data_IF_468932940531
#
_entry.id   IF_468932940531
#
_cell.length_a   1.000
_cell.length_b   1.000
_cell.length_c   1.000
_cell.angle_alpha   90.00
_cell.angle_beta   90.00
_cell.angle_gamma   90.00
#
_symmetry.space_group_name_H-M   'P 1'
#
loop_
_entity.id
_entity.type
_entity.pdbx_description
1 polymer ?
#
# COMPACT_ATOMS: atom_id res chain seq x y z
N UNK A 1 16.78 5.24 10.36
CA UNK A 1 16.01 5.04 9.16
C UNK A 1 14.55 4.87 10.41
N UNK A 2 13.85 5.85 9.86
CA UNK A 2 12.19 5.90 10.48
C UNK A 2 11.82 4.74 9.52
N UNK A 3 10.79 3.52 10.23
CA UNK A 3 9.62 2.98 9.54
C UNK A 3 8.61 3.65 9.08
N UNK A 4 8.45 3.64 7.93
CA UNK A 4 6.88 3.43 6.84
C UNK A 4 5.65 2.88 7.38
N UNK A 5 4.59 3.64 7.22
CA UNK A 5 3.52 3.13 7.34
C UNK A 5 2.71 3.01 6.64
N UNK A 6 2.10 2.38 6.21
CA UNK A 6 0.90 2.56 4.95
C UNK A 6 -0.63 2.45 5.53
N UNK A 7 -0.75 3.77 5.84
CA UNK A 7 -1.93 3.76 6.49
C UNK A 7 -3.67 3.51 5.90
N UNK A 8 -4.40 2.70 6.04
CA UNK A 8 -5.05 2.03 4.91
C UNK A 8 -6.30 2.84 5.50
N UNK A 9 -6.53 3.11 6.88
CA UNK A 9 -8.15 3.87 7.21
C UNK A 9 -8.24 4.80 6.53
N UNK A 10 -7.27 5.88 5.97
CA UNK A 10 -7.62 7.31 5.66
C UNK A 10 -8.20 7.25 4.13
N UNK A 11 -7.48 5.80 3.44
CA UNK A 11 -7.63 5.56 2.43
C UNK A 11 -8.55 4.49 1.38
N UNK A 12 -9.30 3.81 2.76
CA UNK A 12 -10.00 2.97 2.47
C UNK A 12 -11.66 3.11 1.30
N UNK A 13 -12.06 4.32 1.83
CA UNK A 13 -13.48 4.56 1.21
C UNK A 13 -13.06 5.49 0.06
N UNK A 14 -11.98 5.31 -0.63
CA UNK A 14 -11.36 5.96 -1.87
C UNK A 14 -11.23 5.32 -3.04
N UNK A 15 -11.16 3.59 -2.33
CA UNK A 15 -10.71 2.66 -2.82
C UNK A 15 -11.82 1.91 -2.83
N UNK A 16 -12.91 2.11 -2.45
CA UNK A 16 -14.35 1.27 -2.37
C UNK A 16 -14.68 0.94 -4.17
N UNK A 17 -15.25 -0.14 -4.20
CA UNK A 17 -14.80 -1.70 -3.33
C UNK A 17 -13.45 -2.28 -3.03
N UNK A 18 -12.69 -2.16 -3.92
CA UNK A 18 -11.63 -2.98 -3.73
C UNK A 18 -10.96 -3.00 -2.27
N UNK A 19 -10.92 -2.03 -1.68
CA UNK A 19 -10.74 -1.87 -0.38
C UNK A 19 -11.15 -2.60 1.02
N UNK A 20 -12.42 -3.62 0.40
CA UNK A 20 -13.17 -4.52 1.06
C UNK A 20 -13.20 -5.85 0.70
N UNK A 21 -12.34 -6.55 -0.23
CA UNK A 21 -11.94 -7.54 -0.66
C UNK A 21 -10.72 -7.81 -0.31
N UNK A 22 -9.44 -6.42 -0.38
CA UNK A 22 -7.89 -6.63 0.39
C UNK A 22 -7.68 -5.64 0.53
N UNK A 23 -6.32 -5.77 1.37
CA UNK A 23 -5.82 -4.42 1.95
C UNK A 23 -5.13 -3.81 0.62
N UNK A 24 -5.24 -2.12 0.86
CA UNK A 24 -5.28 -1.50 0.10
C UNK A 24 -3.10 -1.58 -0.48
N UNK A 25 -2.42 -1.96 0.66
CA UNK A 25 -1.30 -1.92 0.13
C UNK A 25 -0.95 -3.40 -0.74
N UNK A 26 -1.70 -4.33 -0.81
CA UNK A 26 -1.68 -5.14 -2.00
C UNK A 26 -2.36 -5.21 -3.08
N UNK A 27 -2.87 -4.10 -3.21
CA UNK A 27 -3.26 -3.43 -4.39
C UNK A 27 -2.13 -3.44 -5.49
N UNK A 28 -2.52 -3.77 -6.98
CA UNK A 28 -1.71 -4.02 -7.76
C UNK A 28 -1.69 -2.25 -8.90
N UNK A 29 -0.90 -2.04 -9.29
CA UNK A 29 -0.70 -0.94 -9.97
C UNK A 29 0.52 -0.95 -11.30
N UNK A 30 -0.46 -1.74 -12.20
CA UNK A 30 0.63 -2.29 -13.15
C UNK A 30 1.01 -3.28 -12.49
N UNK A 31 2.25 -3.91 -12.87
CA UNK A 31 2.94 -5.10 -12.29
C UNK A 31 3.05 -5.12 -10.87
N UNK A 32 3.52 -3.91 -10.30
CA UNK A 32 3.84 -4.24 -8.57
C UNK A 32 2.32 -3.81 -8.22
N UNK A 33 2.91 -4.17 -6.74
CA UNK A 33 1.64 -3.47 -5.48
C UNK A 33 2.00 -2.08 -4.89
N UNK A 34 1.13 -1.83 -4.44
CA UNK A 34 1.14 -0.32 -3.68
C UNK A 34 2.66 -0.57 -2.84
N UNK A 35 2.82 -1.47 -2.26
CA UNK A 35 3.43 -1.72 -0.99
C UNK A 35 4.68 -2.45 -2.08
N UNK A 36 5.04 -2.77 -3.29
CA UNK A 36 6.39 -2.83 -4.21
C UNK A 36 6.47 -1.72 -4.25
N UNK A 37 5.82 -1.48 -4.76
CA UNK A 37 6.23 0.39 -5.52
C UNK A 37 6.81 1.51 -4.04
N UNK A 38 6.33 1.23 -2.83
CA UNK A 38 6.86 2.25 -2.15
C UNK A 38 8.28 1.55 -1.60
N UNK A 39 8.47 0.60 -1.63
CA UNK A 39 9.85 -0.27 -1.27
C UNK A 39 10.72 -0.27 -2.28
N UNK A 40 10.28 -0.65 -3.11
CA UNK A 40 11.55 -0.14 -4.71
C UNK A 40 11.71 1.88 -4.51
N UNK A 41 10.46 2.41 -4.30
CA UNK A 41 10.76 3.64 -4.33
C UNK A 41 11.89 4.56 -3.18
N UNK A 42 11.98 3.46 -1.75
CA UNK A 42 12.41 4.40 -0.57
C UNK A 42 13.40 3.00 -0.04
N UNK A 43 13.94 2.16 -0.78
CA UNK A 43 14.66 1.27 -0.67
C UNK A 43 14.89 0.26 0.20
N UNK A 44 14.10 0.22 1.58
CA UNK A 44 13.37 -0.73 2.27
C UNK A 44 12.17 -1.22 2.71
N UNK A 45 11.85 -1.84 3.39
CA UNK A 45 10.40 -2.62 3.60
C UNK A 45 9.53 -1.77 4.21
N UNK A 46 8.29 -1.65 3.68
CA UNK A 46 7.42 -0.80 4.45
C UNK A 46 6.47 -1.82 5.66
N UNK A 47 5.90 -1.15 6.80
CA UNK A 47 4.58 -1.77 7.02
C UNK A 47 3.49 -1.03 6.95
N UNK A 48 2.78 -2.28 6.57
CA UNK A 48 0.86 -2.13 6.70
C UNK A 48 0.26 -1.54 7.96
#
# INVERSE_FOLDING_TARGET
MQPVYLNEAEVRDQLFPFSQVRSVADIRVGILTIREKWERLLGYPVQV
#
